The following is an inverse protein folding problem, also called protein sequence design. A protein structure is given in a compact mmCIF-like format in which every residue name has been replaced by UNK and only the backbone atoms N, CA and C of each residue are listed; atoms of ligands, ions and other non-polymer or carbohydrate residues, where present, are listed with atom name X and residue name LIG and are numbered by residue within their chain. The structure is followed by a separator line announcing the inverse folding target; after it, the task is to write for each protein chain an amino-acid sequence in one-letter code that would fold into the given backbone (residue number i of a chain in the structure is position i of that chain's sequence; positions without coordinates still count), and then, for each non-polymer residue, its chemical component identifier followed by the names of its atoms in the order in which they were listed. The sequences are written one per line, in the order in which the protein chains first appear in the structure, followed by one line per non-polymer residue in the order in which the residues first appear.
data_IF_162244255150
#
_entry.id   IF_162244255150
#
_cell.length_a   1.000
_cell.length_b   1.000
_cell.length_c   1.000
_cell.angle_alpha   90.00
_cell.angle_beta   90.00
_cell.angle_gamma   90.00
#
_symmetry.space_group_name_H-M   'P 1'
#
loop_
_entity.id
_entity.type
_entity.pdbx_description
1 polymer ?
#
# COMPACT_ATOMS: atom_id res chain seq x y z
N UNK A 1 27.93 -8.69 0.65
CA UNK A 1 27.42 -8.93 1.51
C UNK A 1 27.80 -7.74 2.57
N UNK A 2 27.06 -6.94 3.59
CA UNK A 2 28.01 -6.07 4.23
C UNK A 2 28.05 -6.83 5.65
N UNK A 3 28.97 -7.38 6.21
CA UNK A 3 29.31 -8.13 7.77
C UNK A 3 29.33 -6.68 8.53
N UNK A 4 28.90 -7.05 9.77
CA UNK A 4 28.95 -5.97 10.41
C UNK A 4 30.20 -5.91 11.48
N UNK A 5 30.70 -4.88 12.23
CA UNK A 5 31.91 -4.67 12.90
C UNK A 5 32.41 -5.95 13.94
N UNK A 6 30.96 -6.70 14.08
CA UNK A 6 31.19 -8.01 15.30
C UNK A 6 30.90 -9.56 14.27
N UNK A 7 31.89 -9.29 13.10
CA UNK A 7 31.64 -10.13 12.51
C UNK A 7 30.82 -10.90 12.13
N UNK A 8 29.17 -10.02 12.04
CA UNK A 8 27.70 -11.30 12.12
C UNK A 8 27.42 -10.08 10.85
N UNK A 9 26.89 -11.00 9.70
CA UNK A 9 25.99 -10.91 8.69
C UNK A 9 24.82 -9.74 8.73
N UNK A 10 24.70 -8.82 8.01
CA UNK A 10 23.54 -7.75 8.59
C UNK A 10 22.01 -8.71 7.91
N UNK A 11 22.26 -9.60 7.21
CA UNK A 11 21.31 -10.48 6.62
C UNK A 11 20.52 -11.77 7.30
N UNK A 12 21.60 -11.97 8.77
CA UNK A 12 21.41 -13.11 9.96
C UNK A 12 22.09 -14.84 8.28
N UNK A 13 22.63 -14.50 8.20
CA UNK A 13 23.59 -16.11 7.56
C UNK A 13 24.91 -16.05 8.89
N UNK A 14 24.82 -17.37 8.80
CA UNK A 14 24.72 -18.33 8.22
C UNK A 14 22.70 -18.46 9.08
N UNK A 15 21.63 -19.12 8.28
CA UNK A 15 20.88 -19.52 8.39
C UNK A 15 20.76 -20.97 8.74
N UNK A 16 19.51 -21.39 9.33
CA UNK A 16 19.44 -22.98 10.28
C UNK A 16 19.06 -23.58 8.94
N UNK A 17 19.59 -25.34 9.10
CA UNK A 17 18.75 -25.92 8.10
C UNK A 17 17.54 -26.21 8.43
N UNK A 18 17.01 -26.60 7.34
CA UNK A 18 15.21 -27.13 7.62
C UNK A 18 14.89 -28.15 6.48
N UNK A 19 14.23 -28.91 7.25
CA UNK A 19 13.53 -30.11 6.03
C UNK A 19 12.94 -29.84 4.73
N UNK A 20 12.10 -28.62 5.53
CA UNK A 20 10.63 -27.90 4.52
C UNK A 20 10.63 -26.78 4.52
N UNK A 21 9.36 -26.04 3.64
CA UNK A 21 9.35 -24.47 3.95
C UNK A 21 8.12 -24.81 4.98
N UNK A 22 8.63 -23.56 6.28
CA UNK A 22 7.58 -23.15 6.69
C UNK A 22 7.07 -21.81 6.77
N UNK A 23 5.83 -21.44 7.40
CA UNK A 23 5.28 -20.36 7.62
C UNK A 23 5.87 -20.00 9.32
N UNK A 24 6.71 -18.95 9.41
CA UNK A 24 6.92 -18.55 11.09
C UNK A 24 5.89 -17.29 11.28
N UNK A 25 5.70 -17.87 12.55
CA UNK A 25 4.83 -16.61 13.29
C UNK A 25 4.87 -14.88 13.07
N UNK A 26 6.14 -14.77 12.67
CA UNK A 26 6.20 -13.10 12.46
C UNK A 26 5.78 -12.46 11.18
N UNK A 27 5.27 -14.06 10.16
CA UNK A 27 4.56 -13.42 8.55
C UNK A 27 5.66 -13.90 7.76
N UNK A 28 7.30 -14.02 7.75
CA UNK A 28 8.12 -14.27 6.76
C UNK A 28 8.53 -16.20 6.75
N UNK A 29 8.31 -16.37 5.56
CA UNK A 29 8.76 -18.09 5.42
C UNK A 29 10.37 -18.73 5.76
N UNK A 30 10.15 -19.17 6.55
CA UNK A 30 11.37 -20.11 6.54
C UNK A 30 11.71 -21.03 5.47
N UNK A 31 12.33 -21.06 5.13
CA UNK A 31 13.12 -21.50 3.21
C UNK A 31 13.58 -23.37 3.98
N UNK A 32 13.33 -24.33 3.42
CA UNK A 32 14.35 -25.13 2.99
C UNK A 32 15.19 -25.28 2.78
N UNK A 33 16.14 -25.63 3.51
CA UNK A 33 17.37 -25.54 3.61
C UNK A 33 18.30 -26.68 3.81
N UNK A 34 18.65 -27.94 3.18
CA UNK A 34 19.07 -29.40 2.78
C UNK A 34 20.33 -29.20 3.48
N UNK A 35 20.76 -29.96 4.12
CA UNK A 35 22.09 -30.35 4.81
C UNK A 35 22.94 -31.00 3.96
N UNK A 36 24.39 -31.18 3.84
CA UNK A 36 24.93 -32.29 2.80
C UNK A 36 24.25 -33.55 2.79
N UNK A 37 23.98 -33.68 3.76
CA UNK A 37 23.23 -35.36 4.43
C UNK A 37 21.98 -35.67 3.98
N UNK A 38 21.18 -34.59 3.74
CA UNK A 38 20.10 -34.33 3.34
C UNK A 38 19.79 -34.18 1.30
N UNK A 39 20.96 -34.29 0.59
CA UNK A 39 21.66 -33.70 -0.76
C UNK A 39 21.52 -32.52 -0.60
N UNK A 40 21.83 -31.60 0.30
CA UNK A 40 22.21 -30.21 0.27
C UNK A 40 24.05 -29.96 -0.65
N UNK A 41 24.38 -28.85 -1.02
CA UNK A 41 25.58 -28.63 -1.85
C UNK A 41 26.26 -27.95 -0.42
N UNK A 42 27.62 -28.43 -1.08
CA UNK A 42 29.40 -27.63 -0.50
C UNK A 42 29.94 -27.39 -1.34
N UNK A 43 30.42 -26.09 -1.01
CA UNK A 43 31.43 -25.07 -1.58
C UNK A 43 32.38 -24.58 -0.90
N UNK A 44 34.19 -24.45 -1.59
CA UNK A 44 34.61 -24.28 -0.76
C UNK A 44 35.33 -22.65 -1.48
N UNK A 45 35.29 -21.58 -0.59
CA UNK A 45 35.36 -20.36 -1.17
C UNK A 45 36.29 -19.40 0.11
N UNK A 46 37.73 -19.45 -0.87
CA UNK A 46 38.57 -18.85 0.01
C UNK A 46 39.05 -19.05 1.26
N UNK A 47 39.01 -20.72 0.96
CA UNK A 47 39.36 -22.20 2.16
C UNK A 47 38.19 -22.12 3.15
N UNK A 48 37.07 -21.23 2.86
CA UNK A 48 36.21 -21.80 4.07
C UNK A 48 34.98 -23.03 3.30
N UNK A 49 34.38 -23.69 4.12
CA UNK A 49 33.42 -24.57 3.86
C UNK A 49 32.18 -24.14 4.03
N UNK A 50 31.35 -24.02 2.61
CA UNK A 50 30.39 -23.42 2.62
C UNK A 50 29.01 -24.19 2.50
N UNK A 51 28.12 -24.47 3.04
CA UNK A 51 26.93 -24.70 2.48
C UNK A 51 25.78 -24.42 2.50
N UNK A 52 24.51 -24.93 2.66
CA UNK A 52 23.65 -24.59 1.97
C UNK A 52 23.12 -23.34 3.29
N UNK A 53 23.50 -23.20 4.06
CA UNK A 53 23.24 -21.99 5.22
C UNK A 53 23.28 -20.40 5.30
N UNK A 54 24.19 -20.46 4.44
CA UNK A 54 24.88 -19.40 3.67
C UNK A 54 24.41 -19.43 2.40
N UNK A 55 23.67 -19.43 1.17
CA UNK A 55 23.27 -19.05 0.24
C UNK A 55 21.58 -18.35 0.14
N UNK A 56 21.64 -17.57 -0.56
CA UNK A 56 20.01 -16.53 -0.29
C UNK A 56 19.05 -18.17 -1.28
N UNK A 57 17.63 -18.04 -1.25
CA UNK A 57 17.29 -18.49 -2.30
C UNK A 57 17.14 -18.19 -3.26
N UNK A 58 17.31 -18.90 -4.51
CA UNK A 58 17.01 -18.58 -5.56
C UNK A 58 15.85 -19.96 -6.64
N UNK A 59 15.75 -18.86 -7.76
CA UNK A 59 15.43 -20.13 -8.67
C UNK A 59 16.16 -20.29 -9.32
N UNK A 60 16.86 -21.16 -10.18
CA UNK A 60 17.69 -21.46 -11.87
C UNK A 60 17.47 -21.04 -12.67
N UNK A 61 15.84 -21.45 -12.41
CA UNK A 61 15.22 -21.04 -14.28
C UNK A 61 15.50 -19.63 -14.48
N UNK A 62 14.58 -18.83 -13.70
CA UNK A 62 14.87 -17.43 -13.30
C UNK A 62 15.94 -16.80 -13.07
N UNK A 63 16.66 -17.26 -12.49
CA UNK A 63 18.19 -16.60 -12.25
C UNK A 63 19.05 -16.57 -14.25
N UNK A 64 19.03 -17.70 -14.30
CA UNK A 64 19.38 -18.25 -16.26
C UNK A 64 18.97 -17.40 -17.23
N UNK A 65 17.89 -17.60 -17.05
CA UNK A 65 16.70 -16.71 -17.69
C UNK A 65 16.68 -15.73 -18.03
N UNK A 66 17.26 -14.77 -17.06
CA UNK A 66 16.95 -12.78 -16.99
C UNK A 66 18.47 -12.86 -16.86
N UNK A 67 19.90 -13.80 -16.66
CA UNK A 67 21.17 -13.69 -16.17
C UNK A 67 21.30 -13.22 -15.10
N UNK A 68 20.66 -12.80 -14.13
CA UNK A 68 20.16 -12.07 -12.66
C UNK A 68 20.22 -12.81 -11.63
N UNK A 69 20.45 -12.49 -10.52
CA UNK A 69 20.33 -13.08 -9.32
C UNK A 69 19.28 -13.17 -8.45
N UNK A 70 18.02 -13.54 -9.04
CA UNK A 70 16.56 -13.83 -8.78
C UNK A 70 16.16 -14.28 -7.55
N UNK A 71 15.89 -13.25 -6.50
CA UNK A 71 15.04 -13.79 -4.86
C UNK A 71 13.62 -14.17 -5.01
N UNK A 72 13.19 -14.86 -4.97
CA UNK A 72 11.85 -15.78 -5.20
C UNK A 72 11.64 -15.94 -3.79
N UNK A 73 10.14 -15.21 -3.30
CA UNK A 73 9.64 -14.95 -1.82
C UNK A 73 8.08 -15.93 -1.82
N UNK A 74 7.80 -16.74 -0.86
CA UNK A 74 6.38 -16.82 -1.02
C UNK A 74 6.16 -16.26 0.09
N UNK A 75 4.81 -15.48 -0.41
CA UNK A 75 4.22 -14.72 0.56
C UNK A 75 2.68 -14.83 0.59
N UNK A 76 2.66 -15.12 2.12
CA UNK A 76 1.47 -15.99 2.54
C UNK A 76 0.60 -14.71 3.86
N UNK A 77 1.39 -14.19 3.78
CA UNK A 77 1.09 -13.10 4.90
C UNK A 77 0.37 -11.69 4.32
N UNK A 78 -0.54 -10.99 4.99
CA UNK A 78 -1.11 -9.69 5.28
C UNK A 78 0.49 -8.89 5.01
N UNK A 79 1.46 -9.37 6.19
CA UNK A 79 2.84 -8.16 5.87
C UNK A 79 3.58 -8.53 4.75
N UNK A 80 3.35 -9.56 4.21
CA UNK A 80 4.07 -10.21 2.97
C UNK A 80 3.65 -8.99 1.74
N UNK A 81 2.39 -9.21 1.76
CA UNK A 81 1.40 -8.20 0.82
C UNK A 81 1.82 -7.10 0.97
N UNK A 82 1.74 -6.03 1.98
CA UNK A 82 2.05 -5.05 2.29
C UNK A 82 3.36 -4.60 2.02
N UNK A 83 4.31 -5.48 2.23
CA UNK A 83 5.62 -5.43 1.51
C UNK A 83 5.83 -5.41 0.65
N UNK A 84 5.38 -6.54 -0.60
CA UNK A 84 5.47 -5.90 -1.91
C UNK A 84 4.94 -5.04 -2.71
N UNK A 85 3.54 -4.47 -1.80
CA UNK A 85 3.09 -3.15 -2.07
C UNK A 85 3.95 -1.76 -1.93
N UNK A 86 4.16 -2.17 -0.68
CA UNK A 86 5.55 -1.05 -0.48
C UNK A 86 6.64 -0.90 -1.60
N UNK A 87 6.92 -2.09 -2.07
CA UNK A 87 8.29 -1.92 -2.79
C UNK A 87 8.35 -1.62 -4.22
N UNK A 88 6.83 -2.05 -4.85
CA UNK A 88 5.86 -1.80 -6.08
C UNK A 88 5.53 -0.08 -6.05
N UNK A 89 5.47 0.46 -5.34
CA UNK A 89 4.41 1.33 -4.74
C UNK A 89 5.59 2.47 -4.20
N UNK A 90 6.73 2.21 -3.29
CA UNK A 90 7.98 2.74 -3.06
C UNK A 90 8.69 3.61 -4.54
N UNK A 91 8.12 4.46 -4.56
CA UNK A 91 8.87 5.44 -5.62
C UNK A 91 9.94 5.95 -5.24
N UNK A 92 10.92 6.89 -6.03
CA UNK A 92 12.12 7.84 -5.29
C UNK A 92 11.24 8.81 -4.38
N UNK A 93 11.04 9.38 -3.60
CA UNK A 93 10.71 9.90 -2.52
C UNK A 93 10.93 11.99 -2.83
N UNK A 94 10.21 11.75 -4.42
CA UNK A 94 10.30 13.17 -5.08
C UNK A 94 12.13 13.15 -5.42
N UNK A 95 12.13 13.99 -6.66
CA UNK A 95 13.71 14.01 -7.14
C UNK A 95 13.43 15.83 -7.68
N UNK A 96 14.40 16.68 -6.65
CA UNK A 96 14.63 17.50 -7.18
C UNK A 96 16.10 17.52 -8.38
N UNK A 97 15.29 18.24 -9.18
CA UNK A 97 16.25 19.02 -10.89
C UNK A 97 16.24 20.06 -10.70
N UNK A 98 17.51 20.38 -10.67
CA UNK A 98 18.02 21.74 -11.19
C UNK A 98 18.24 21.83 -12.61
N UNK A 99 17.38 23.25 -12.85
CA UNK A 99 17.54 23.95 -13.90
C UNK A 99 19.02 25.26 -14.13
N UNK A 100 19.78 24.95 -15.24
CA UNK A 100 20.55 25.85 -15.20
C UNK A 100 19.76 26.98 -15.53
N UNK A 101 19.39 28.08 -14.68
CA UNK A 101 19.27 29.41 -14.70
C UNK A 101 19.93 30.11 -13.57
N UNK A 102 20.61 30.85 -13.92
CA UNK A 102 21.49 31.44 -13.14
C UNK A 102 21.17 32.62 -12.25
N UNK A 103 19.93 33.02 -12.53
CA UNK A 103 19.43 34.66 -11.97
C UNK A 103 18.22 34.08 -10.90
N UNK A 104 17.82 32.93 -10.52
CA UNK A 104 16.82 33.33 -9.54
C UNK A 104 16.52 31.69 -8.73
N UNK A 105 16.94 31.70 -7.48
CA UNK A 105 17.19 31.03 -6.44
C UNK A 105 15.79 30.15 -6.14
N UNK A 106 14.61 30.83 -6.44
CA UNK A 106 13.57 29.96 -6.32
C UNK A 106 12.94 29.05 -7.59
N UNK A 107 13.50 29.65 -8.62
CA UNK A 107 13.11 28.65 -9.92
C UNK A 107 14.11 27.64 -10.08
N UNK A 108 15.15 27.46 -9.12
CA UNK A 108 16.21 26.87 -9.21
C UNK A 108 15.67 25.51 -8.90
N UNK A 109 14.73 25.40 -8.17
CA UNK A 109 14.48 23.57 -7.84
C UNK A 109 13.07 23.36 -8.52
N UNK A 110 13.10 22.59 -9.36
CA UNK A 110 11.84 21.77 -9.60
C UNK A 110 11.65 20.91 -8.68
N UNK A 111 10.51 20.73 -7.99
CA UNK A 111 10.22 18.97 -7.26
C UNK A 111 9.24 18.20 -8.01
N UNK A 112 9.81 16.77 -8.51
CA UNK A 112 9.69 16.50 -9.37
C UNK A 112 9.04 14.78 -8.80
N UNK A 113 7.71 14.27 -8.94
CA UNK A 113 6.91 13.19 -8.32
C UNK A 113 7.73 12.16 -9.60
N UNK A 114 8.77 10.90 -8.83
CA UNK A 114 8.92 10.02 -9.51
C UNK A 114 7.96 9.19 -9.99
N UNK A 115 7.82 8.59 -11.36
CA UNK A 115 6.89 7.75 -11.85
C UNK A 115 7.87 6.61 -12.77
N UNK A 116 7.59 5.50 -12.04
CA UNK A 116 8.21 4.16 -12.95
C UNK A 116 8.13 4.29 -14.45
N UNK A 117 8.86 3.26 -14.93
CA UNK A 117 8.13 3.19 -16.26
C UNK A 117 7.26 2.46 -16.67
N UNK A 118 6.90 1.52 -15.48
CA UNK A 118 5.69 0.61 -15.69
C UNK A 118 4.19 1.94 -15.63
N UNK A 119 4.22 2.24 -14.55
CA UNK A 119 3.19 3.49 -14.26
C UNK A 119 2.98 4.29 -15.56
N UNK A 120 3.97 4.94 -15.54
CA UNK A 120 4.40 5.81 -17.04
C UNK A 120 3.76 5.11 -18.06
N UNK A 121 4.31 4.25 -18.74
CA UNK A 121 3.40 3.68 -19.74
C UNK A 121 1.94 3.46 -19.44
N UNK A 122 1.69 3.25 -18.80
CA UNK A 122 0.09 2.75 -17.72
C UNK A 122 -0.62 3.99 -17.96
N UNK A 123 -0.18 5.47 -17.75
CA UNK A 123 -0.42 6.80 -18.28
C UNK A 123 -0.67 6.85 -19.54
N UNK A 124 0.74 6.92 -20.01
CA UNK A 124 0.40 7.23 -21.84
C UNK A 124 -0.47 6.71 -22.34
N UNK A 125 -0.96 5.39 -22.22
CA UNK A 125 -1.59 4.38 -22.87
C UNK A 125 -3.23 4.60 -22.40
N UNK A 126 -3.45 5.59 -21.13
CA UNK A 126 -4.68 5.94 -20.48
C UNK A 126 -5.49 4.23 -19.86
N UNK A 127 -4.40 3.57 -19.87
CA UNK A 127 -5.21 2.34 -18.89
C UNK A 127 -5.62 2.72 -17.54
N UNK A 128 -6.65 2.29 -16.89
CA UNK A 128 -7.09 2.49 -15.76
C UNK A 128 -5.74 2.35 -14.92
N UNK A 129 -5.59 3.16 -14.11
CA UNK A 129 -4.25 3.09 -13.17
C UNK A 129 -4.83 2.23 -11.58
N UNK A 130 -5.93 2.36 -11.31
CA UNK A 130 -6.28 1.81 -10.38
C UNK A 130 -7.93 1.19 -10.30
N UNK A 131 -8.30 0.28 -10.70
CA UNK A 131 -9.99 -0.30 -10.24
C UNK A 131 -10.17 -0.98 -9.12
N UNK A 132 -11.21 -0.23 -8.08
CA UNK A 132 -11.14 -1.07 -6.90
C UNK A 132 -12.53 -1.74 -6.80
N UNK A 133 -12.83 -2.94 -7.29
CA UNK A 133 -14.28 -3.38 -6.88
C UNK A 133 -14.01 -4.73 -5.95
N UNK A 134 -14.78 -3.80 -4.65
CA UNK A 134 -15.62 -3.35 -4.74
C UNK A 134 -15.16 -1.42 -4.40
N UNK A 135 -15.69 -0.83 -4.54
CA UNK A 135 -15.35 1.05 -4.58
C UNK A 135 -15.27 1.11 -3.05
N UNK A 136 -14.05 1.63 -2.36
CA UNK A 136 -13.73 1.43 -0.98
C UNK A 136 -14.22 3.06 -1.26
N UNK A 137 -14.77 3.74 0.27
CA UNK A 137 -15.31 5.07 0.53
C UNK A 137 -14.00 5.26 2.18
N UNK A 138 -13.28 5.96 2.09
CA UNK A 138 -13.01 6.45 3.18
C UNK A 138 -13.72 7.19 3.80
N UNK A 139 -13.92 6.90 4.94
CA UNK A 139 -15.04 7.29 6.22
C UNK A 139 -14.28 7.86 7.17
N UNK A 140 -14.31 9.50 7.60
CA UNK A 140 -13.62 9.74 8.53
C UNK A 140 -14.32 9.79 9.68
N UNK A 141 -13.25 9.74 11.06
CA UNK A 141 -13.54 9.14 12.27
C UNK A 141 -12.55 10.60 12.96
N UNK A 142 -13.19 11.12 13.82
CA UNK A 142 -12.47 11.99 15.00
C UNK A 142 -13.44 12.19 16.02
N UNK A 143 -12.50 13.12 17.27
CA UNK A 143 -13.37 13.66 18.49
C UNK A 143 -14.05 15.37 17.27
N UNK A 144 -15.01 15.42 18.64
CA UNK A 144 -15.33 16.66 18.48
C UNK A 144 -14.69 17.95 18.76
N UNK A 145 -14.54 18.56 16.95
CA UNK A 145 -13.78 19.88 16.82
C UNK A 145 -12.22 19.40 16.33
N UNK A 146 -12.21 17.77 16.31
CA UNK A 146 -11.01 17.01 15.68
C UNK A 146 -11.19 16.68 14.42
N UNK A 147 -11.70 17.97 13.80
CA UNK A 147 -11.51 17.05 12.35
C UNK A 147 -10.32 17.67 11.48
N UNK A 148 -9.92 17.22 10.81
CA UNK A 148 -8.63 17.55 10.18
C UNK A 148 -9.49 18.67 8.74
N UNK A 149 -8.94 19.80 8.87
CA UNK A 149 -9.35 20.60 7.74
C UNK A 149 -7.88 21.25 6.89
N UNK A 150 -8.41 21.05 5.62
CA UNK A 150 -7.23 21.32 4.30
C UNK A 150 -7.39 22.82 4.24
N UNK A 151 -6.27 23.67 3.91
CA UNK A 151 -6.43 25.11 3.50
C UNK A 151 -5.40 25.41 3.02
N UNK A 152 -5.47 26.30 1.89
CA UNK A 152 -4.27 27.47 1.47
C UNK A 152 -4.47 28.71 1.54
N UNK A 153 -2.98 29.43 1.44
CA UNK A 153 -3.20 31.10 1.68
C UNK A 153 -4.23 31.65 1.31
N UNK A 154 -5.25 31.00 0.09
CA UNK A 154 -6.06 31.84 -0.19
C UNK A 154 -7.77 31.74 0.44
N UNK A 155 -7.68 30.94 0.97
CA UNK A 155 -9.26 30.15 1.51
C UNK A 155 -8.78 30.17 2.72
N UNK A 156 -7.92 30.15 3.50
CA UNK A 156 -7.46 29.84 5.51
C UNK A 156 -8.59 30.55 6.03
N UNK A 157 -9.00 31.80 6.01
CA UNK A 157 -9.87 32.64 6.49
C UNK A 157 -11.27 32.18 6.12
N UNK A 158 -11.77 31.59 5.31
CA UNK A 158 -12.86 31.55 5.31
C UNK A 158 -13.35 29.62 5.69
N UNK A 159 -12.08 28.75 5.53
CA UNK A 159 -12.06 27.66 5.97
C UNK A 159 -11.71 27.38 7.40
N UNK A 160 -11.55 28.57 8.25
CA UNK A 160 -11.71 28.40 9.79
C UNK A 160 -12.95 28.89 10.18
N UNK A 161 -13.36 29.96 9.67
CA UNK A 161 -15.05 30.17 9.75
C UNK A 161 -15.80 28.92 9.29
N UNK A 162 -15.74 28.99 8.27
CA UNK A 162 -16.63 27.97 7.64
C UNK A 162 -16.03 26.31 7.28
N UNK A 163 -15.57 25.53 8.33
CA UNK A 163 -15.10 24.21 8.08
C UNK A 163 -15.66 23.64 6.90
N UNK A 164 -14.82 22.79 5.90
CA UNK A 164 -15.35 21.40 5.26
C UNK A 164 -16.03 20.68 5.96
N UNK A 165 -17.93 19.83 6.16
CA UNK A 165 -18.16 18.94 6.64
C UNK A 165 -17.53 17.83 6.04
N UNK A 166 -17.28 16.82 7.52
CA UNK A 166 -15.93 15.30 7.34
C UNK A 166 -17.61 14.20 6.93
N UNK A 167 -17.22 13.47 6.47
CA UNK A 167 -18.29 12.62 6.48
C UNK A 167 -18.98 12.16 7.45
N UNK A 168 -18.55 12.27 8.66
CA UNK A 168 -18.74 11.88 9.79
C UNK A 168 -20.26 13.05 10.41
N UNK A 169 -19.81 13.96 10.17
CA UNK A 169 -20.65 15.20 10.06
C UNK A 169 -21.92 15.53 9.42
N UNK A 170 -21.70 15.10 8.49
CA UNK A 170 -22.37 14.66 7.44
C UNK A 170 -23.27 13.37 7.65
N UNK A 171 -23.01 12.33 8.06
CA UNK A 171 -23.75 11.54 8.49
C UNK A 171 -24.66 11.68 10.06
N UNK A 172 -24.43 12.73 10.93
CA UNK A 172 -25.26 13.53 11.68
C UNK A 172 -26.47 13.88 11.58
N UNK A 173 -25.77 15.06 10.62
CA UNK A 173 -26.83 15.86 10.31
C UNK A 173 -27.89 14.91 9.15
N UNK A 174 -26.95 13.91 8.07
CA UNK A 174 -28.36 13.10 7.47
C UNK A 174 -29.25 12.37 8.80
N UNK A 175 -28.48 11.72 9.67
CA UNK A 175 -29.68 11.38 10.69
C UNK A 175 -30.70 12.15 11.23
N UNK A 176 -30.34 13.66 11.03
CA UNK A 176 -31.49 14.20 11.68
C UNK A 176 -32.23 14.59 10.87
N UNK A 177 -32.12 14.48 9.37
CA UNK A 177 -33.38 14.58 8.34
C UNK A 177 -33.91 13.31 7.62
N UNK A 178 -33.40 12.04 7.37
CA UNK A 178 -33.89 10.84 6.96
C UNK A 178 -33.85 9.71 8.14
N UNK A 179 -35.00 9.32 8.12
CA UNK A 179 -35.46 8.20 8.93
C UNK A 179 -34.52 7.31 8.93
N UNK A 180 -34.48 6.77 7.62
CA UNK A 180 -33.87 5.31 7.09
C UNK A 180 -32.22 5.34 7.51
N UNK A 181 -31.83 6.55 7.73
CA UNK A 181 -30.36 6.71 7.82
C UNK A 181 -29.95 6.35 9.18
N UNK A 182 -30.94 6.82 10.24
CA UNK A 182 -31.37 6.66 11.71
C UNK A 182 -30.71 5.29 12.06
N UNK A 183 -31.24 4.43 11.03
CA UNK A 183 -31.09 2.86 11.39
C UNK A 183 -29.61 2.26 10.84
N UNK A 184 -29.19 2.77 10.21
CA UNK A 184 -28.01 2.43 9.70
C UNK A 184 -26.61 3.06 10.88
N UNK A 185 -25.62 2.09 10.71
CA UNK A 185 -24.42 2.40 11.23
C UNK A 185 -23.66 2.85 10.67
N UNK A 186 -22.94 3.95 10.61
CA UNK A 186 -21.73 5.04 9.70
C UNK A 186 -21.07 4.31 8.83
N UNK A 187 -20.60 2.97 9.09
CA UNK A 187 -19.93 2.04 8.13
C UNK A 187 -20.76 1.42 6.69
N UNK A 188 -22.25 1.61 7.27
CA UNK A 188 -23.12 0.71 6.10
C UNK A 188 -23.51 2.38 5.29
N UNK A 189 -23.34 3.69 5.53
CA UNK A 189 -24.08 4.78 5.27
C UNK A 189 -23.39 4.44 3.31
N UNK A 190 -21.94 4.14 3.31
CA UNK A 190 -22.15 4.25 1.25
C UNK A 190 -22.43 3.12 0.94
N UNK A 191 -23.44 2.23 1.25
CA UNK A 191 -23.58 1.32 0.68
C UNK A 191 -25.38 1.62 -0.04
N UNK A 192 -25.86 2.53 0.77
CA UNK A 192 -27.05 2.91 0.90
C UNK A 192 -27.05 4.34 0.17
N UNK A 193 -26.11 5.67 0.34
CA UNK A 193 -25.85 6.82 -0.01
C UNK A 193 -24.35 7.27 -0.73
N UNK A 194 -24.52 8.06 -1.53
CA UNK A 194 -22.92 8.76 -2.37
C UNK A 194 -22.91 10.06 -1.45
N UNK A 195 -21.43 9.63 -1.27
CA UNK A 195 -21.24 11.64 -0.91
C UNK A 195 -20.42 12.13 -2.24
N UNK A 196 -20.98 13.59 -2.08
CA UNK A 196 -21.09 14.42 -2.78
C UNK A 196 -21.33 15.64 -2.20
N UNK A 197 -20.72 16.76 -2.82
CA UNK A 197 -20.44 18.33 -2.31
C UNK A 197 -20.65 18.37 -0.92
N UNK A 198 -19.86 17.66 -0.25
CA UNK A 198 -19.91 18.01 1.50
C UNK A 198 -21.06 17.30 2.00
N UNK A 199 -22.12 16.10 1.48
CA UNK A 199 -23.40 15.85 1.51
C UNK A 199 -23.86 14.42 1.24
N UNK A 200 -24.21 13.63 2.04
CA UNK A 200 -24.76 12.39 1.16
C UNK A 200 -26.27 12.27 0.79
N UNK A 201 -26.53 12.06 -0.14
CA UNK A 201 -27.37 11.63 -1.34
C UNK A 201 -27.70 10.25 -1.33
N UNK A 202 -29.02 9.97 -1.30
CA UNK A 202 -29.81 8.70 -1.65
C UNK A 202 -28.68 8.02 -2.81
N UNK A 203 -28.86 7.09 -3.18
CA UNK A 203 -28.39 6.47 -4.19
C UNK A 203 -29.87 6.17 -5.30
N UNK A 204 -28.92 6.25 -6.60
CA UNK A 204 -29.90 6.06 -7.55
C UNK A 204 -30.21 4.54 -8.16
N UNK A 205 -28.75 3.73 -7.94
CA UNK A 205 -28.87 2.26 -8.75
C UNK A 205 -28.43 1.62 -7.67
N UNK A 206 -29.10 0.33 -7.66
CA UNK A 206 -28.55 -0.68 -6.71
C UNK A 206 -30.23 -1.39 -6.83
N UNK A 207 -30.05 -2.26 -5.53
CA UNK A 207 -31.21 -3.42 -5.34
C UNK A 207 -31.77 -2.40 -4.66
N UNK A 208 -33.20 -2.45 -4.86
CA UNK A 208 -34.36 -1.86 -3.84
C UNK A 208 -34.16 -2.54 -2.41
N UNK A 209 -34.45 -1.83 -1.35
CA UNK A 209 -34.22 -2.39 -0.11
C UNK A 209 -35.63 -3.07 0.49
N UNK A 210 -35.67 -4.42 1.18
CA UNK A 210 -36.86 -4.65 1.49
C UNK A 210 -37.38 -3.91 2.65
N UNK A 211 -38.82 -3.60 2.46
CA UNK A 211 -39.41 -2.44 3.22
C UNK A 211 -39.04 -0.97 2.89
N UNK A 212 -38.54 -0.72 2.13
CA UNK A 212 -37.93 0.83 2.16
C UNK A 212 -37.12 0.74 0.27
N UNK A 213 -38.60 0.62 -0.43
CA UNK A 213 -38.19 0.72 -2.20
C UNK A 213 -37.73 1.80 -2.67
N UNK A 214 -37.88 2.68 -2.17
CA UNK A 214 -37.62 4.08 -2.72
C UNK A 214 -35.77 4.14 -2.63
N UNK A 215 -34.95 3.42 -1.00
CA UNK A 215 -33.80 3.16 -1.09
C UNK A 215 -32.92 2.21 -1.85
N UNK A 216 -32.17 2.37 -2.37
CA UNK A 216 -31.14 1.50 -3.26
C UNK A 216 -30.02 0.81 -2.06
N UNK A 217 -29.69 -0.09 -2.43
CA UNK A 217 -28.43 -0.87 -1.70
C UNK A 217 -27.34 -1.10 -2.52
N UNK A 218 -26.28 -1.06 -2.70
CA UNK A 218 -25.12 -1.35 -3.45
C UNK A 218 -24.47 -2.62 -2.93
N UNK A 219 -24.09 -3.32 -3.67
CA UNK A 219 -23.19 -4.02 -3.35
C UNK A 219 -21.75 -3.68 -3.44
N UNK A 220 -21.69 -2.96 -2.59
CA UNK A 220 -20.46 -3.21 -1.86
C UNK A 220 -19.41 -4.63 -1.24
#
# INVERSE_FOLDING_TARGET
QKISLYGTCSKKYPRPLSKQTQTADDGYPQYRRRSPTDGGFTAKINDLDIDNRWVVPYNPVLSRTFLAHINVELCNSVKSIKYICKYVNKGGDQAAFGLENEFDEISKYESGRYISSSEAAWRILCFPIHERYPPVMHLTVHLENGQIVYFNPENYQDRILNPTKTTLLAFFELCQTDDFAKTLIYSEVPAYYTWKDNKFFRRKQGKPVHDYPEVKKDNV
#
